data_IF_771553920654
#
_entry.id   IF_771553920654
#
_cell.length_a   1.000
_cell.length_b   1.000
_cell.length_c   1.000
_cell.angle_alpha   90.00
_cell.angle_beta   90.00
_cell.angle_gamma   90.00
#
_symmetry.space_group_name_H-M   'P 1'
#
loop_
_entity.id
_entity.type
_entity.pdbx_description
1 polymer ?
#
# COMPACT_ATOMS: atom_id res chain seq x y z
N UNK A 1 -10.72 9.07 2.67
CA UNK A 1 -10.98 7.90 0.91
C UNK A 1 -9.44 7.72 0.41
N UNK A 2 -9.48 6.83 -0.37
CA UNK A 2 -8.96 6.03 -0.98
C UNK A 2 -7.76 7.28 -2.03
N UNK A 3 -8.04 8.33 -2.16
CA UNK A 3 -7.57 8.91 -3.09
C UNK A 3 -6.30 9.90 -1.83
N UNK A 4 -6.81 9.84 -1.12
CA UNK A 4 -5.76 10.59 0.19
C UNK A 4 -4.92 9.28 0.69
N UNK A 5 -5.26 8.01 0.67
CA UNK A 5 -4.98 6.89 1.34
C UNK A 5 -3.24 6.77 -0.29
N UNK A 6 -3.71 6.59 -1.26
CA UNK A 6 -2.93 6.73 -2.36
C UNK A 6 -2.14 7.37 -1.62
N UNK A 7 -2.31 8.82 -2.33
CA UNK A 7 -1.03 9.68 -2.10
C UNK A 7 -0.44 10.01 -0.71
N UNK A 8 -0.63 9.56 0.52
CA UNK A 8 0.03 9.23 1.44
C UNK A 8 1.34 7.76 1.05
N UNK A 9 0.30 7.23 0.68
CA UNK A 9 1.59 5.41 0.22
C UNK A 9 2.56 5.96 -0.28
N UNK A 10 2.58 7.00 -1.62
CA UNK A 10 3.30 6.84 -2.70
C UNK A 10 4.20 8.81 -1.93
N UNK A 11 3.52 9.20 -1.04
CA UNK A 11 4.72 10.04 -0.30
C UNK A 11 5.58 9.13 0.24
N UNK A 12 5.07 8.23 1.28
CA UNK A 12 5.84 7.77 2.01
C UNK A 12 7.06 6.45 1.43
N UNK A 13 6.66 5.90 0.41
CA UNK A 13 7.36 4.82 0.29
C UNK A 13 7.98 4.90 -1.40
N UNK A 14 8.95 4.58 -1.70
CA UNK A 14 9.47 4.79 -2.75
C UNK A 14 8.76 3.74 -3.90
N UNK A 15 8.32 4.38 -4.84
CA UNK A 15 7.49 3.68 -6.57
C UNK A 15 6.18 4.51 -6.38
N UNK A 16 5.35 3.29 -6.78
CA UNK A 16 4.20 4.21 -7.56
C UNK A 16 2.93 2.56 -7.71
N UNK A 17 2.18 3.37 -6.82
CA UNK A 17 0.83 2.29 -6.67
C UNK A 17 0.53 2.07 -8.17
N UNK A 18 -0.13 0.96 -8.72
CA UNK A 18 -0.40 0.05 -10.17
C UNK A 18 -1.73 -0.78 -9.85
N UNK A 19 -2.17 -0.98 -8.84
CA UNK A 19 -3.32 -1.72 -8.76
C UNK A 19 -3.77 -1.76 -7.05
N UNK A 20 -4.76 -1.66 -6.99
CA UNK A 20 -5.31 -1.64 -5.62
C UNK A 20 -6.61 -2.68 -5.43
N UNK A 21 -6.79 -3.42 -4.60
CA UNK A 21 -7.81 -4.19 -4.36
C UNK A 21 -8.47 -3.90 -2.91
N UNK A 22 -9.92 -3.91 -2.90
CA UNK A 22 -10.16 -3.99 -1.47
C UNK A 22 -10.81 -5.25 -1.02
N UNK A 23 -10.50 -5.61 -0.21
CA UNK A 23 -10.38 -6.93 0.75
C UNK A 23 -11.08 -6.49 1.90
N UNK A 24 -11.69 -8.08 2.26
CA UNK A 24 -11.86 -8.17 3.74
C UNK A 24 -11.32 -9.74 4.61
N UNK A 25 -10.91 -8.88 5.18
CA UNK A 25 -9.54 -10.32 6.19
C UNK A 25 -10.19 -10.25 7.38
N UNK A 26 -10.12 -10.68 8.26
CA UNK A 26 -10.65 -11.01 9.53
C UNK A 26 -11.50 -10.19 10.29
N UNK A 27 -13.09 -9.53 9.48
CA UNK A 27 -13.44 -8.86 9.99
C UNK A 27 -13.69 -7.04 9.73
N UNK A 28 -12.30 -7.33 9.21
CA UNK A 28 -12.05 -5.85 8.82
C UNK A 28 -11.75 -5.69 7.28
N UNK A 29 -11.58 -4.28 6.83
CA UNK A 29 -11.60 -4.06 5.61
C UNK A 29 -10.01 -3.65 4.96
N UNK A 30 -9.53 -3.89 4.32
CA UNK A 30 -8.22 -4.28 3.99
C UNK A 30 -7.73 -3.50 2.42
N UNK A 31 -7.29 -2.71 2.49
CA UNK A 31 -6.92 -2.37 1.08
C UNK A 31 -5.12 -3.39 0.73
N UNK A 32 -5.16 -3.69 -0.52
CA UNK A 32 -4.08 -4.02 -0.89
C UNK A 32 -3.29 -3.42 -2.26
N UNK A 33 -2.49 -2.78 -1.91
CA UNK A 33 -1.72 -2.01 -3.25
C UNK A 33 -0.53 -2.70 -3.70
N UNK A 34 -0.53 -2.89 -5.52
CA UNK A 34 1.19 -3.08 -5.56
C UNK A 34 1.85 -1.85 -5.82
N UNK A 35 2.52 -1.89 -5.56
CA UNK A 35 3.54 -0.72 -5.24
C UNK A 35 4.58 -1.12 -6.52
N UNK A 36 5.24 -0.49 -7.41
CA UNK A 36 6.51 -0.58 -8.23
C UNK A 36 7.25 0.53 -7.95
N UNK A 37 8.29 0.23 -7.04
CA UNK A 37 9.67 0.88 -7.13
C UNK A 37 10.22 0.89 -8.25
N UNK A 38 11.32 1.87 -8.69
CA UNK A 38 12.28 1.56 -9.64
C UNK A 38 13.07 0.58 -9.94
N UNK A 39 12.98 -0.67 -8.86
CA UNK A 39 14.08 -1.72 -8.87
C UNK A 39 13.08 -2.50 -10.03
N UNK A 40 11.71 -2.61 -10.10
CA UNK A 40 10.80 -3.10 -10.89
C UNK A 40 10.34 -4.24 -10.17
N UNK A 41 10.93 -4.65 -8.87
CA UNK A 41 10.65 -5.75 -8.00
C UNK A 41 9.33 -5.05 -6.94
N UNK A 42 7.98 -5.56 -7.41
CA UNK A 42 6.84 -5.41 -7.07
C UNK A 42 6.63 -5.52 -5.59
N UNK A 43 5.95 -5.05 -4.84
CA UNK A 43 5.69 -4.62 -3.26
C UNK A 43 4.68 -4.59 -3.29
N UNK A 44 3.65 -5.57 -2.05
CA UNK A 44 2.59 -5.90 -1.56
C UNK A 44 2.52 -5.04 -0.54
N UNK A 45 1.69 -3.82 -0.49
CA UNK A 45 1.48 -3.03 0.81
C UNK A 45 -0.33 -3.39 1.56
N UNK A 46 -0.45 -4.00 2.37
CA UNK A 46 -1.71 -4.35 3.18
C UNK A 46 -2.29 -2.79 3.90
N UNK A 47 -3.26 -2.17 3.92
CA UNK A 47 -3.76 -1.04 4.44
C UNK A 47 -4.53 -1.19 5.32
N UNK A 48 -5.01 -1.32 6.65
CA UNK A 48 -6.68 -0.81 7.19
C UNK A 48 -7.57 0.25 6.35
N UNK A 49 -8.47 0.00 5.39
CA UNK A 49 -9.37 0.78 5.17
C UNK A 49 -9.66 2.11 6.08
N UNK A 50 -9.74 1.50 7.38
CA UNK A 50 -10.50 2.46 8.22
C UNK A 50 -9.95 3.31 8.43
N UNK A 51 -8.45 2.84 9.04
CA UNK A 51 -7.04 3.69 9.48
C UNK A 51 -5.96 4.48 8.82
N UNK A 52 -5.88 3.69 7.71
CA UNK A 52 -4.98 3.59 6.71
C UNK A 52 -3.36 3.53 7.13
N UNK A 53 -3.24 2.31 8.16
CA UNK A 53 -2.44 1.65 9.12
C UNK A 53 -2.09 0.81 8.16
N UNK A 54 -0.52 0.59 7.63
CA UNK A 54 0.40 -0.71 7.47
C UNK A 54 -0.14 -1.62 8.40
N UNK A 55 -0.60 -2.52 7.89
CA UNK A 55 -0.95 -4.05 7.99
C UNK A 55 -0.04 -5.22 8.36
N UNK A 56 0.45 -4.90 7.39
CA UNK A 56 1.68 -5.91 6.55
C UNK A 56 2.40 -5.80 5.14
N UNK A 57 3.28 -5.91 4.52
CA UNK A 57 4.23 -6.05 3.29
C UNK A 57 4.46 -6.75 3.02
N UNK A 58 4.67 -7.16 1.41
CA UNK A 58 5.16 -8.63 0.92
C UNK A 58 6.41 -7.59 -0.37
N UNK A 59 7.01 -8.32 0.34
CA UNK A 59 8.69 -7.44 -0.36
C UNK A 59 9.45 -6.30 0.30
N UNK A 60 10.48 -6.04 0.20
CA UNK A 60 11.03 -4.89 0.74
C UNK A 60 10.96 -3.79 0.22
N UNK A 61 10.09 -2.89 1.87
CA UNK A 61 9.92 -1.42 1.28
C UNK A 61 11.12 -0.62 1.62
N UNK A 62 11.12 0.17 1.01
CA UNK A 62 11.87 1.42 1.08
C UNK A 62 11.16 3.02 1.18
N UNK A 63 11.48 3.49 2.61
CA UNK A 63 10.66 4.86 2.71
C UNK A 63 11.63 5.91 2.24
N UNK A 64 10.65 7.13 1.66
CA UNK A 64 11.09 8.04 1.16
C UNK A 64 11.63 8.57 2.03
N UNK A 65 12.91 9.58 1.93
CA UNK A 65 14.11 10.38 3.06
C UNK A 65 13.39 11.81 3.03
#
# INVERSE_FOLDING_TARGET
PLSDLLAEVERRYVGRVIETELEREDGRWVYEFKLLPPSGRMIKLYLDAATGALLRSRGPIEERR
#
